data_IF_802954662981
#
_entry.id   IF_802954662981
#
_cell.length_a   1.000
_cell.length_b   1.000
_cell.length_c   1.000
_cell.angle_alpha   90.00
_cell.angle_beta   90.00
_cell.angle_gamma   90.00
#
_symmetry.space_group_name_H-M   'P 1'
#
loop_
_entity.id
_entity.type
_entity.pdbx_description
1 polymer ?
#
# COMPACT_ATOMS: atom_id res chain seq x y z
N UNK A 1 -69.79 52.69 13.56
CA UNK A 1 -70.04 51.65 12.40
C UNK A 1 -68.03 51.44 12.31
N UNK A 2 -67.87 50.25 13.39
CA UNK A 2 -66.60 49.85 12.60
C UNK A 2 -66.13 48.32 13.99
N UNK A 3 -67.07 47.21 14.12
CA UNK A 3 -66.44 46.55 14.79
C UNK A 3 -65.44 45.61 13.98
N UNK A 4 -64.33 45.99 14.27
CA UNK A 4 -62.89 45.10 13.54
C UNK A 4 -62.61 43.80 14.93
N UNK A 5 -63.15 42.67 14.30
CA UNK A 5 -62.99 41.44 14.69
C UNK A 5 -61.58 40.74 13.56
N UNK A 6 -61.05 39.66 14.42
CA UNK A 6 -60.60 38.83 15.48
C UNK A 6 -59.65 38.52 15.43
N UNK A 7 -58.76 38.40 17.06
CA UNK A 7 -57.44 38.70 16.85
C UNK A 7 -57.95 36.35 17.34
N UNK A 8 -57.41 35.86 15.81
CA UNK A 8 -57.09 34.05 15.74
C UNK A 8 -55.66 33.98 16.20
N UNK A 9 -55.56 33.58 17.86
CA UNK A 9 -54.55 32.88 18.25
C UNK A 9 -55.01 31.72 18.16
N UNK A 10 -54.74 30.56 17.23
CA UNK A 10 -55.29 29.72 17.06
C UNK A 10 -53.97 28.51 17.78
N UNK A 11 -54.35 28.15 19.16
CA UNK A 11 -53.16 27.16 19.94
C UNK A 11 -53.14 26.08 18.87
N UNK A 12 -52.09 25.00 18.93
CA UNK A 12 -51.29 24.49 18.03
C UNK A 12 -52.78 23.23 18.58
N UNK A 13 -52.79 22.40 17.78
CA UNK A 13 -53.92 21.14 18.51
C UNK A 13 -52.87 19.77 18.75
N UNK A 14 -53.74 18.94 19.88
CA UNK A 14 -52.84 18.12 19.66
C UNK A 14 -52.00 16.82 18.47
N UNK A 15 -53.52 16.74 17.99
CA UNK A 15 -52.83 16.14 16.47
C UNK A 15 -52.30 16.56 15.38
N UNK A 16 -51.58 18.19 15.57
CA UNK A 16 -50.45 19.03 14.97
C UNK A 16 -49.21 18.56 15.85
N UNK A 17 -49.22 18.23 17.22
CA UNK A 17 -48.29 18.09 17.98
C UNK A 17 -47.40 16.43 17.47
N UNK A 18 -48.55 15.63 17.75
CA UNK A 18 -48.35 14.15 16.91
C UNK A 18 -47.93 14.25 15.54
N UNK A 19 -48.28 14.55 14.61
CA UNK A 19 -47.51 14.60 13.57
C UNK A 19 -46.41 15.55 13.55
N UNK A 20 -45.66 16.51 13.99
CA UNK A 20 -44.89 17.03 14.08
C UNK A 20 -43.77 16.15 14.54
N UNK A 21 -44.03 15.50 15.96
CA UNK A 21 -43.06 14.57 16.71
C UNK A 21 -43.07 13.51 15.46
N UNK A 22 -43.96 12.82 15.10
CA UNK A 22 -43.86 11.99 13.87
C UNK A 22 -42.55 11.81 12.56
N UNK A 23 -43.26 13.54 12.27
CA UNK A 23 -41.98 13.68 10.91
C UNK A 23 -40.72 14.15 11.73
N UNK A 24 -40.45 14.68 12.95
CA UNK A 24 -39.02 14.71 13.91
C UNK A 24 -38.41 13.82 13.97
N UNK A 25 -38.91 12.80 14.62
CA UNK A 25 -38.57 11.55 15.23
C UNK A 25 -37.53 10.49 13.32
N UNK A 26 -39.02 10.27 12.23
CA UNK A 26 -38.40 10.12 10.98
C UNK A 26 -36.97 10.70 10.74
N UNK A 27 -37.14 12.11 10.64
CA UNK A 27 -35.86 12.46 10.22
C UNK A 27 -34.40 12.56 11.33
N UNK A 28 -34.92 12.29 12.64
CA UNK A 28 -33.48 12.08 13.35
C UNK A 28 -33.11 10.35 12.68
N UNK A 29 -34.22 9.79 13.10
CA UNK A 29 -33.72 8.21 12.16
C UNK A 29 -33.16 8.33 11.40
N UNK A 30 -33.09 8.82 9.57
CA UNK A 30 -32.67 8.97 9.17
C UNK A 30 -31.18 9.82 9.10
N UNK A 31 -31.41 10.49 9.67
CA UNK A 31 -29.74 11.59 10.32
C UNK A 31 -28.86 9.98 10.61
N UNK A 32 -29.30 9.29 11.89
CA UNK A 32 -28.64 8.44 12.59
C UNK A 32 -28.25 7.21 11.66
N UNK A 33 -29.41 6.52 10.66
CA UNK A 33 -28.59 5.66 9.95
C UNK A 33 -27.58 5.91 8.91
N UNK A 34 -27.74 7.27 8.52
CA UNK A 34 -26.41 7.97 8.11
C UNK A 34 -24.92 8.37 8.08
N UNK A 35 -25.54 8.62 9.47
CA UNK A 35 -23.93 8.68 11.01
C UNK A 35 -23.51 7.10 10.90
N UNK A 36 -24.72 6.14 10.88
CA UNK A 36 -23.70 4.83 11.27
C UNK A 36 -23.04 4.19 9.59
N UNK A 37 -23.56 4.59 8.77
CA UNK A 37 -23.19 4.24 7.63
C UNK A 37 -21.26 4.71 7.36
N UNK A 38 -21.66 6.35 7.97
CA UNK A 38 -20.38 6.77 7.87
C UNK A 38 -18.90 6.00 8.59
N UNK A 39 -19.29 5.22 9.62
CA UNK A 39 -18.24 4.97 10.66
C UNK A 39 -17.32 4.13 9.56
N UNK A 40 -18.14 3.20 9.30
CA UNK A 40 -17.67 1.80 8.45
C UNK A 40 -16.82 2.73 6.83
N UNK A 41 -17.20 3.58 6.35
CA UNK A 41 -16.27 4.60 5.07
C UNK A 41 -15.10 4.96 5.76
N UNK A 42 -15.03 5.88 7.54
CA UNK A 42 -14.17 6.01 7.71
C UNK A 42 -13.03 5.37 8.32
N UNK A 43 -13.63 3.94 8.70
CA UNK A 43 -12.75 2.79 9.09
C UNK A 43 -11.94 2.54 7.71
N UNK A 44 -12.56 2.00 6.69
CA UNK A 44 -11.71 1.75 5.21
C UNK A 44 -11.18 2.53 4.40
N UNK A 45 -11.33 4.27 4.31
CA UNK A 45 -10.52 5.14 4.38
C UNK A 45 -9.36 5.32 4.89
N UNK A 46 -9.37 5.13 6.36
CA UNK A 46 -8.01 4.83 7.14
C UNK A 46 -7.07 3.28 6.74
N UNK A 47 -7.80 2.52 6.76
CA UNK A 47 -7.09 1.92 6.20
C UNK A 47 -6.23 1.79 4.87
N UNK A 48 -6.92 2.24 3.63
CA UNK A 48 -6.43 2.67 2.53
C UNK A 48 -5.46 3.85 2.71
N UNK A 49 -5.31 4.77 3.58
CA UNK A 49 -4.26 5.69 3.86
C UNK A 49 -2.82 4.74 4.69
N UNK A 50 -3.38 4.30 5.55
CA UNK A 50 -2.44 3.27 6.18
C UNK A 50 -2.18 2.52 5.03
N UNK A 51 -2.60 1.63 4.18
CA UNK A 51 -1.62 0.81 3.64
C UNK A 51 -1.13 1.12 2.65
N UNK A 52 -1.32 2.68 2.13
CA UNK A 52 -0.54 3.52 1.16
C UNK A 52 0.92 3.83 2.01
N UNK A 53 0.48 4.41 2.85
CA UNK A 53 2.08 4.59 3.61
C UNK A 53 2.82 3.21 4.15
N UNK A 54 2.09 2.37 4.93
CA UNK A 54 3.40 1.02 4.63
C UNK A 54 3.18 0.36 3.19
N UNK A 55 2.59 0.47 2.62
CA UNK A 55 3.12 0.41 0.92
C UNK A 55 4.68 1.26 0.42
N UNK A 56 4.32 2.45 0.61
CA UNK A 56 5.46 3.89 0.07
C UNK A 56 6.87 2.81 0.71
N UNK A 57 6.49 2.65 2.37
CA UNK A 57 7.61 2.45 2.97
C UNK A 57 8.28 1.01 2.62
N UNK A 58 7.79 0.11 1.76
CA UNK A 58 8.41 -1.04 1.34
C UNK A 58 9.03 -0.65 0.56
N UNK A 59 9.08 0.31 -0.84
CA UNK A 59 9.55 0.94 -2.11
C UNK A 59 10.73 1.45 -1.29
N UNK A 60 10.58 2.58 0.06
CA UNK A 60 11.63 3.23 0.27
C UNK A 60 12.49 2.15 1.45
N UNK A 61 12.38 0.83 1.76
CA UNK A 61 13.66 -0.18 2.07
C UNK A 61 14.24 -0.17 1.30
N UNK A 62 13.73 -0.54 -0.33
CA UNK A 62 14.63 -1.35 -1.45
C UNK A 62 15.31 0.04 -1.70
N UNK A 63 14.93 1.17 -1.52
CA UNK A 63 16.06 2.64 -1.98
C UNK A 63 16.62 2.86 -1.24
N UNK A 64 16.72 2.67 0.22
CA UNK A 64 17.82 2.94 1.20
C UNK A 64 18.78 1.48 1.23
N UNK A 65 18.10 0.28 1.22
CA UNK A 65 18.91 -0.53 0.71
C UNK A 65 20.54 -0.39 -0.90
N UNK A 66 19.74 0.31 -1.96
CA UNK A 66 20.00 0.85 -3.25
C UNK A 66 21.55 1.62 -2.93
N UNK A 67 20.93 2.84 -2.11
CA UNK A 67 21.43 4.34 -1.34
C UNK A 67 22.67 3.62 -1.08
N UNK A 68 22.84 2.66 0.18
CA UNK A 68 23.77 2.45 1.06
C UNK A 68 24.30 1.80 0.21
N UNK A 69 24.20 0.44 -0.58
CA UNK A 69 24.84 -0.31 -2.13
C UNK A 69 25.83 0.98 -2.72
N UNK A 70 25.55 2.35 -3.94
CA UNK A 70 26.13 3.03 -4.20
C UNK A 70 27.07 3.85 -3.15
N UNK A 71 26.90 4.27 -1.70
CA UNK A 71 28.11 4.40 -0.80
C UNK A 71 28.86 3.48 -0.76
N UNK A 72 28.87 2.26 -0.74
CA UNK A 72 29.80 1.00 -0.79
C UNK A 72 29.88 0.94 -2.06
N UNK A 73 29.66 0.76 -2.89
CA UNK A 73 30.60 0.57 -4.45
C UNK A 73 31.48 2.12 -4.43
N UNK A 74 31.11 3.36 -3.77
CA UNK A 74 32.18 3.94 -4.05
C UNK A 74 33.25 4.05 -2.98
N UNK A 75 32.36 3.75 -2.09
CA UNK A 75 34.45 3.27 -1.16
C UNK A 75 35.18 2.18 -1.60
N UNK A 76 34.91 1.62 -2.64
CA UNK A 76 35.33 0.59 -2.72
C UNK A 76 35.08 -0.70 -1.75
N UNK A 77 34.23 -0.33 -1.52
CA UNK A 77 34.04 -1.64 -0.32
C UNK A 77 33.71 -3.45 -0.90
N UNK A 78 34.27 -4.09 -0.28
CA UNK A 78 33.86 -5.46 -0.82
C UNK A 78 32.64 -6.12 -0.10
N UNK A 79 31.82 -6.83 -1.13
CA UNK A 79 30.60 -7.73 -0.97
C UNK A 79 31.08 -9.41 -1.33
N UNK A 80 31.91 -9.72 0.06
CA UNK A 80 31.93 -11.01 -0.20
C UNK A 80 33.68 -10.98 -0.88
N UNK A 81 33.63 -11.61 -2.37
CA UNK A 81 34.83 -11.44 -3.15
C UNK A 81 34.89 -10.64 -4.17
N UNK A 82 33.81 -9.67 -4.53
CA UNK A 82 34.04 -8.32 -5.39
C UNK A 82 33.70 -7.32 -5.16
N UNK A 83 33.84 -6.18 -5.64
CA UNK A 83 33.22 -4.97 -5.26
C UNK A 83 32.33 -4.58 -5.18
N UNK A 84 31.68 -4.01 -4.10
CA UNK A 84 30.06 -3.78 -3.98
C UNK A 84 29.06 -3.14 -5.20
N UNK A 85 28.14 -3.80 -6.15
CA UNK A 85 27.57 -3.00 -6.74
C UNK A 85 26.27 -2.60 -6.24
N UNK A 86 25.65 -1.57 -6.64
CA UNK A 86 24.41 -0.71 -6.51
C UNK A 86 23.26 -1.80 -6.44
N UNK A 87 23.18 -2.25 -7.00
CA UNK A 87 22.19 -4.23 -7.17
C UNK A 87 22.01 -5.14 -6.06
N UNK A 88 23.42 -5.03 -5.07
CA UNK A 88 23.87 -5.98 -4.72
C UNK A 88 22.95 -6.27 -3.55
N UNK A 89 22.45 -7.59 -3.39
CA UNK A 89 21.36 -8.30 -2.71
C UNK A 89 19.91 -7.63 -3.08
N UNK A 90 19.93 -6.89 -4.36
CA UNK A 90 18.58 -6.53 -5.16
C UNK A 90 18.15 -7.00 -6.26
N UNK A 91 18.12 -8.74 -6.13
CA UNK A 91 17.76 -9.34 -7.76
C UNK A 91 16.15 -9.00 -8.13
N UNK A 92 15.81 -9.73 -9.19
CA UNK A 92 14.60 -9.47 -9.52
C UNK A 92 14.35 -10.79 -8.61
N UNK A 93 12.50 -10.71 -7.83
CA UNK A 93 11.72 -12.00 -7.51
C UNK A 93 10.89 -11.41 -6.50
N UNK A 94 10.42 -11.85 -5.66
CA UNK A 94 9.81 -11.51 -4.49
C UNK A 94 10.27 -11.52 -3.15
N UNK A 95 9.87 -10.91 -2.17
CA UNK A 95 10.40 -10.83 -1.40
C UNK A 95 9.77 -10.20 -0.09
N UNK A 96 10.01 -10.26 1.51
CA UNK A 96 9.76 -9.56 2.56
C UNK A 96 10.78 -8.74 3.41
N UNK A 97 10.04 -7.63 3.82
CA UNK A 97 11.75 -7.11 4.62
C UNK A 97 10.79 -5.81 5.73
N UNK A 98 11.72 -5.62 6.89
CA UNK A 98 11.08 -4.65 7.60
C UNK A 98 12.30 -3.25 7.57
N UNK A 99 12.30 -2.58 7.94
CA UNK A 99 12.40 -1.33 8.23
C UNK A 99 13.96 -1.14 8.69
N UNK A 100 14.62 -2.13 9.45
CA UNK A 100 15.48 -1.92 10.27
C UNK A 100 16.32 -3.97 9.32
N UNK A 101 15.70 -4.58 8.34
CA UNK A 101 16.12 -6.00 7.68
C UNK A 101 17.99 -5.16 6.95
N UNK A 102 18.66 -5.89 7.43
CA UNK A 102 19.78 -5.55 6.14
C UNK A 102 19.72 -6.13 4.89
N UNK A 103 18.70 -6.93 4.59
CA UNK A 103 18.84 -7.60 3.51
C UNK A 103 17.29 -7.76 3.38
N UNK A 104 16.74 -8.32 1.81
CA UNK A 104 15.23 -8.74 1.58
C UNK A 104 15.54 -9.97 1.87
N UNK A 105 14.22 -10.76 2.45
CA UNK A 105 13.86 -12.13 2.71
C UNK A 105 12.96 -12.86 1.35
N UNK A 106 13.79 -13.39 0.19
CA UNK A 106 13.19 -14.19 -0.62
C UNK A 106 11.79 -14.62 -0.07
N UNK A 107 11.39 -14.57 -1.05
CA UNK A 107 9.93 -15.46 -1.04
C UNK A 107 9.70 -16.05 -2.42
N UNK A 108 9.28 -17.06 -2.94
CA UNK A 108 9.07 -17.93 -4.25
C UNK A 108 7.71 -18.38 -4.36
N UNK A 109 7.29 -17.84 -5.55
CA UNK A 109 5.80 -17.95 -5.99
C UNK A 109 5.87 -17.28 -7.70
N UNK A 110 4.76 -17.60 -8.37
CA UNK A 110 4.31 -17.21 -9.59
C UNK A 110 4.17 -15.69 -9.97
N UNK A 111 3.72 -15.06 -9.09
CA UNK A 111 3.02 -13.47 -9.37
C UNK A 111 2.61 -13.19 -8.33
N UNK A 112 2.68 -12.14 -8.29
CA UNK A 112 2.24 -11.18 -7.13
C UNK A 112 0.90 -11.84 -6.52
N UNK A 113 0.36 -12.27 -7.03
CA UNK A 113 -1.01 -12.14 -6.26
C UNK A 113 -1.13 -13.62 -6.15
N UNK A 114 -0.50 -14.36 -6.46
CA UNK A 114 -0.64 -16.14 -5.96
C UNK A 114 0.93 -15.31 -4.50
N UNK A 115 1.35 -14.73 -4.67
CA UNK A 115 2.51 -14.41 -3.59
C UNK A 115 2.08 -13.78 -2.51
N UNK A 116 1.16 -13.01 -2.25
CA UNK A 116 0.87 -12.08 -1.16
C UNK A 116 -0.36 -13.21 -0.72
N UNK A 117 -1.27 -13.59 -1.83
CA UNK A 117 -1.81 -14.59 -1.13
C UNK A 117 -1.77 -16.01 0.02
N UNK A 118 -0.22 -16.22 -0.33
CA UNK A 118 0.64 -17.74 -0.18
C UNK A 118 0.93 -17.66 1.09
N UNK A 119 1.93 -16.15 1.09
CA UNK A 119 2.78 -15.43 2.08
C UNK A 119 1.24 -14.80 3.25
N UNK A 120 0.62 -14.60 3.14
CA UNK A 120 -1.05 -14.08 3.98
C UNK A 120 -1.18 -15.70 4.68
N UNK A 121 -1.23 -16.47 4.06
CA UNK A 121 -2.04 -17.91 4.53
C UNK A 121 -0.66 -18.62 5.29
N UNK A 122 0.38 -18.46 5.20
CA UNK A 122 1.64 -18.69 5.72
C UNK A 122 1.90 -17.66 7.07
N UNK A 123 1.15 -16.84 7.08
CA UNK A 123 1.44 -15.67 8.49
C UNK A 123 2.99 -14.58 7.91
N UNK A 124 3.72 -15.17 7.06
CA UNK A 124 4.98 -14.65 7.13
C UNK A 124 5.31 -13.04 6.10
N UNK A 125 4.20 -12.53 5.42
CA UNK A 125 4.03 -11.36 5.43
C UNK A 125 2.81 -10.40 6.07
N UNK A 126 2.20 -11.28 6.99
CA UNK A 126 1.32 -10.69 8.14
C UNK A 126 1.64 -9.45 9.29
N UNK A 127 1.62 -8.52 8.57
CA UNK A 127 2.42 -7.36 9.84
C UNK A 127 2.07 -7.14 11.28
N UNK A 128 2.15 -7.03 11.88
CA UNK A 128 1.93 -6.22 13.56
C UNK A 128 2.40 -5.13 13.82
N UNK A 129 1.96 -4.70 15.03
CA UNK A 129 2.49 -3.28 15.29
C UNK A 129 2.79 -3.22 16.21
N UNK A 130 4.35 -3.24 16.09
CA UNK A 130 5.23 -3.62 17.62
C UNK A 130 6.07 -1.94 17.46
N UNK A 131 5.84 -1.34 18.70
CA UNK A 131 6.33 -0.07 19.22
C UNK A 131 6.06 1.39 18.07
N UNK A 132 5.02 1.49 17.50
CA UNK A 132 4.09 2.44 16.69
C UNK A 132 4.68 1.93 15.26
N UNK A 133 5.46 1.14 14.91
CA UNK A 133 5.90 0.31 13.43
C UNK A 133 5.04 -0.80 13.02
N UNK A 134 4.91 -0.94 11.72
CA UNK A 134 4.41 -1.79 11.15
C UNK A 134 5.67 -3.18 10.76
N UNK A 135 5.61 -3.89 11.33
CA UNK A 135 6.81 -4.93 10.76
C UNK A 135 6.24 -6.29 10.86
N UNK A 136 7.04 -7.29 10.16
CA UNK A 136 6.77 -8.63 10.23
C UNK A 136 7.05 -9.65 11.29
N UNK A 137 7.41 -9.23 12.73
CA UNK A 137 7.83 -9.82 13.82
C UNK A 137 6.49 -9.82 14.80
N UNK A 138 6.39 -11.25 15.12
CA UNK A 138 5.11 -11.76 15.43
C UNK A 138 5.59 -11.18 16.47
N UNK A 139 3.83 -10.50 16.91
CA UNK A 139 3.36 -9.74 18.56
C UNK A 139 2.41 -9.95 19.14
N UNK A 140 1.69 -9.40 19.77
CA UNK A 140 0.56 -9.40 20.72
C UNK A 140 -0.24 -8.59 19.30
N UNK A 141 -0.17 -7.80 18.84
CA UNK A 141 -0.97 -6.57 18.02
C UNK A 141 -0.84 -7.35 16.72
N UNK A 142 -1.51 -8.27 15.80
CA UNK A 142 -1.42 -8.53 14.68
C UNK A 142 -2.70 -7.83 13.82
N UNK A 143 -2.02 -7.06 12.92
CA UNK A 143 -3.01 -6.09 12.65
C UNK A 143 -3.45 -6.72 11.02
N UNK A 144 -4.43 -6.28 10.40
CA UNK A 144 -5.13 -6.70 9.02
C UNK A 144 -4.52 -6.97 8.13
N UNK A 145 -2.91 -6.36 7.98
CA UNK A 145 -2.54 -5.88 6.60
C UNK A 145 -1.35 -7.07 6.63
N UNK A 146 -1.35 -7.38 5.44
CA UNK A 146 0.09 -8.10 5.26
C UNK A 146 0.83 -7.47 3.52
N UNK A 147 2.13 -7.36 3.36
CA UNK A 147 3.00 -6.41 2.72
C UNK A 147 3.77 -7.70 1.99
N UNK A 148 3.97 -7.22 0.72
CA UNK A 148 4.96 -8.06 -0.21
C UNK A 148 5.99 -6.75 -0.77
N UNK A 149 7.07 -7.45 -1.79
CA UNK A 149 7.23 -6.34 -2.17
C UNK A 149 7.85 -6.97 -3.51
N UNK A 150 7.97 -6.77 -5.26
CA UNK A 150 8.69 -7.36 -6.11
C UNK A 150 9.59 -6.42 -6.62
N UNK A 151 10.51 -6.90 -6.80
CA UNK A 151 11.86 -6.45 -7.76
C UNK A 151 11.40 -7.09 -9.26
N UNK A 152 11.78 -6.12 -9.90
CA UNK A 152 11.87 -6.43 -11.90
C UNK A 152 13.23 -5.38 -12.24
N UNK A 153 13.71 -6.06 -13.09
CA UNK A 153 15.23 -5.62 -13.31
C UNK A 153 14.40 -4.50 -15.01
N UNK A 154 15.27 -3.67 -15.25
CA UNK A 154 14.69 -2.48 -16.18
C UNK A 154 15.71 -2.69 -17.27
N UNK A 155 15.66 -3.84 -18.22
CA UNK A 155 16.80 -4.28 -19.63
C UNK A 155 16.69 -2.77 -20.38
N UNK A 156 17.23 -2.37 -21.17
CA UNK A 156 16.95 -1.46 -22.12
C UNK A 156 17.83 -2.58 -23.26
N UNK A 157 17.33 -2.97 -24.45
CA UNK A 157 17.16 -3.49 -25.56
C UNK A 157 17.29 -3.07 -26.73
N UNK A 158 18.10 -3.84 -28.00
CA UNK A 158 18.15 -2.89 -28.89
C UNK A 158 17.16 -3.35 -29.74
N UNK A 159 15.45 -2.97 -29.93
CA UNK A 159 14.62 -3.20 -30.55
C UNK A 159 14.85 -2.46 -31.93
N UNK A 160 15.07 -2.96 -33.34
CA UNK A 160 14.85 -2.24 -34.44
C UNK A 160 16.09 -1.17 -34.89
N UNK A 161 16.72 -1.03 -33.89
CA UNK A 161 18.05 0.24 -33.93
C UNK A 161 17.29 1.20 -33.18
N UNK A 162 15.98 1.55 -32.24
CA UNK A 162 15.99 1.91 -31.19
C UNK A 162 16.18 1.02 -29.76
N UNK A 163 16.71 1.84 -28.72
CA UNK A 163 16.77 1.41 -27.07
C UNK A 163 15.32 1.36 -26.53
N UNK A 164 14.80 0.25 -26.07
CA UNK A 164 13.48 0.12 -25.68
C UNK A 164 14.18 -0.28 -24.14
N UNK A 165 13.26 -0.05 -23.43
CA UNK A 165 12.58 -0.46 -21.91
C UNK A 165 12.08 -1.57 -22.57
N UNK A 166 12.67 -2.83 -21.37
CA UNK A 166 12.19 -3.90 -21.07
C UNK A 166 12.26 -4.49 -19.49
N UNK A 167 10.63 -4.46 -19.03
CA UNK A 167 10.55 -4.62 -17.83
C UNK A 167 10.08 -6.54 -17.18
N UNK A 168 11.45 -6.85 -16.59
CA UNK A 168 10.97 -8.25 -16.68
C UNK A 168 11.51 -8.69 -15.24
N UNK A 169 11.39 -10.15 -14.96
CA UNK A 169 11.73 -10.44 -13.30
C UNK A 169 13.19 -11.36 -13.97
N UNK A 170 13.35 -11.36 -15.39
CA UNK A 170 14.78 -12.59 -15.53
C UNK A 170 15.52 -11.44 -15.59
N UNK A 171 16.98 -11.77 -15.28
CA UNK A 171 18.17 -11.04 -15.96
C UNK A 171 18.22 -10.44 -17.18
N UNK A 172 18.78 -8.99 -17.07
CA UNK A 172 19.60 -8.46 -18.70
C UNK A 172 20.47 -9.63 -19.06
N UNK A 173 20.03 -10.06 -20.46
CA UNK A 173 21.08 -10.62 -21.12
C UNK A 173 22.21 -9.96 -22.03
N UNK A 174 23.24 -10.22 -21.12
CA UNK A 174 24.26 -9.37 -21.79
C UNK A 174 25.45 -9.82 -23.11
N UNK A 175 24.91 -10.85 -23.13
CA UNK A 175 25.55 -11.25 -24.56
C UNK A 175 24.29 -11.27 -25.81
N UNK A 176 23.46 -10.39 -25.54
CA UNK A 176 22.23 -10.10 -26.37
C UNK A 176 22.57 -8.70 -26.63
N UNK A 177 23.47 -8.04 -25.85
CA UNK A 177 23.66 -6.81 -25.67
C UNK A 177 22.90 -5.69 -24.82
N UNK A 178 21.95 -6.81 -23.88
CA UNK A 178 21.02 -5.59 -23.85
C UNK A 178 22.30 -4.97 -21.78
N UNK A 179 21.53 -4.04 -21.87
CA UNK A 179 22.30 -2.88 -20.48
C UNK A 179 21.09 -2.89 -19.55
N UNK A 180 21.38 -3.64 -18.17
CA UNK A 180 21.08 -3.27 -17.14
C UNK A 180 20.88 -1.89 -16.37
N UNK A 181 19.41 -0.97 -17.09
CA UNK A 181 19.52 0.15 -16.44
C UNK A 181 18.69 0.54 -14.81
N UNK A 182 18.18 -0.46 -14.72
CA UNK A 182 17.78 -0.49 -13.16
C UNK A 182 16.68 -1.40 -12.85
N UNK A 183 15.92 -1.05 -11.68
CA UNK A 183 14.72 -2.07 -11.25
C UNK A 183 13.74 -1.62 -10.78
N UNK A 184 12.73 -2.12 -11.26
CA UNK A 184 11.07 -1.72 -10.84
C UNK A 184 10.83 -2.13 -9.87
N UNK A 185 10.84 -1.67 -8.64
CA UNK A 185 10.42 -2.14 -7.06
C UNK A 185 8.73 -1.97 -7.20
N UNK A 186 7.88 -2.81 -6.63
CA UNK A 186 6.42 -2.97 -6.45
C UNK A 186 6.04 -3.31 -4.95
N UNK A 187 6.04 -2.47 -4.38
CA UNK A 187 5.02 -3.06 -2.76
C UNK A 187 3.62 -3.17 -2.81
N UNK A 188 3.35 -3.98 -3.10
CA UNK A 188 1.84 -4.59 -2.28
C UNK A 188 1.76 -4.75 -1.45
N UNK A 189 0.53 -3.74 -0.59
CA UNK A 189 -0.12 -4.22 0.66
C UNK A 189 -1.29 -4.90 0.34
N UNK A 190 -1.66 -5.33 1.40
CA UNK A 190 -2.81 -5.83 1.05
C UNK A 190 -3.99 -6.19 2.29
N UNK A 191 -5.38 -6.01 2.81
CA UNK A 191 -6.20 -5.71 4.19
C UNK A 191 -7.41 -7.10 3.35
N UNK A 192 -7.92 -7.14 4.77
CA UNK A 192 -8.99 -7.51 4.45
C UNK A 192 -10.58 -6.41 4.58
N UNK A 193 -11.02 -6.14 3.41
CA UNK A 193 -11.99 -5.17 3.39
C UNK A 193 -13.53 -5.66 4.22
N UNK A 194 -14.63 -5.09 3.92
CA UNK A 194 -15.92 -5.97 4.43
C UNK A 194 -16.43 -7.37 3.42
N UNK A 195 -16.09 -7.12 2.49
CA UNK A 195 -16.44 -8.17 1.61
C UNK A 195 -15.74 -8.58 0.35
N UNK A 196 -14.26 -8.37 0.56
CA UNK A 196 -13.15 -8.54 -0.37
C UNK A 196 -11.43 -8.31 0.02
N UNK A 197 -11.08 -8.84 -0.10
CA UNK A 197 -9.01 -8.18 0.01
C UNK A 197 -9.45 -7.41 -0.89
N UNK A 198 -8.63 -6.29 -0.80
CA UNK A 198 -8.15 -5.26 -1.41
C UNK A 198 -6.69 -4.68 -0.88
N UNK A 199 -6.43 -4.43 -2.49
CA UNK A 199 -5.11 -4.17 -2.78
C UNK A 199 -4.43 -2.85 -2.94
N UNK A 200 -3.41 -2.32 -2.90
CA UNK A 200 -2.54 -1.09 -2.98
C UNK A 200 -1.31 -1.13 -3.07
N UNK A 201 -0.71 -0.91 -4.29
CA UNK A 201 0.49 -0.88 -5.05
C UNK A 201 1.05 0.26 -5.15
N UNK A 202 2.10 0.52 -4.72
CA UNK A 202 3.22 1.74 -4.63
C UNK A 202 4.60 0.95 -5.40
N UNK A 203 4.50 1.39 -6.87
CA UNK A 203 5.94 0.87 -7.83
C UNK A 203 6.77 2.21 -7.89
N UNK A 204 7.95 1.86 -8.15
CA UNK A 204 8.64 3.17 -8.85
C UNK A 204 9.50 2.43 -9.86
N UNK A 205 10.52 3.15 -10.30
CA UNK A 205 11.74 2.63 -11.41
C UNK A 205 12.52 3.60 -10.82
N UNK A 206 13.70 2.19 -10.67
CA UNK A 206 14.88 3.21 -9.82
C UNK A 206 16.10 2.49 -10.40
N UNK A 207 16.61 3.67 -11.44
CA UNK A 207 17.40 3.42 -11.90
C UNK A 207 18.95 3.85 -11.65
N UNK A 208 19.92 3.18 -12.36
CA UNK A 208 21.48 3.54 -12.21
C UNK A 208 21.68 4.73 -12.83
N UNK A 209 21.56 5.76 -12.17
CA UNK A 209 21.80 7.15 -13.19
C UNK A 209 23.14 7.79 -12.65
N UNK A 210 23.86 7.03 -12.12
CA UNK A 210 25.81 7.55 -11.55
C UNK A 210 26.61 6.74 -12.49
N UNK A 211 26.13 6.14 -13.69
CA UNK A 211 27.18 5.43 -15.11
C UNK A 211 26.66 5.58 -16.16
#
# INVERSE_FOLDING_TARGET
MSEKNINKNQGFTLIELLIAIAVFTLGIMGAFTLALANINTIRENFNRVLAANISREGVEIVRNMRDSNWLREEANEYCGAYICSWSDGLTAGFYYADYNDAALNPFVCSDLDACISSCTNSGICSLYLNSNVYDHTIGPNKSNMSRIIQIENICIVDASGAPVEDIRTSSCDKSAGEIDAGIRVTSRVRWSGRDKNIDIDSSELIYNWRR
#
